data_IF_125491329495
#
_entry.id   IF_125491329495
#
_cell.length_a   1.000
_cell.length_b   1.000
_cell.length_c   1.000
_cell.angle_alpha   90.00
_cell.angle_beta   90.00
_cell.angle_gamma   90.00
#
_symmetry.space_group_name_H-M   'P 1'
#
loop_
_entity.id
_entity.type
_entity.pdbx_description
1 polymer ?
#
# COMPACT_ATOMS: atom_id res chain seq x y z
N UNK A 1 -20.12 -15.79 11.12
CA UNK A 1 -19.76 -14.83 10.60
C UNK A 1 -18.83 -15.16 9.02
N UNK A 2 -20.00 -15.16 8.12
CA UNK A 2 -19.21 -15.83 6.51
C UNK A 2 -18.63 -14.25 5.65
N UNK A 3 -17.68 -14.01 6.27
CA UNK A 3 -16.87 -13.08 5.07
C UNK A 3 -16.18 -13.48 4.17
N UNK A 4 -17.00 -12.16 3.59
CA UNK A 4 -16.66 -12.47 2.03
C UNK A 4 -15.72 -13.45 1.63
N UNK A 5 -15.51 -14.43 0.94
CA UNK A 5 -14.22 -15.30 -0.26
C UNK A 5 -13.22 -13.89 -1.02
N UNK A 6 -14.04 -13.17 -1.09
CA UNK A 6 -13.55 -11.71 -2.06
C UNK A 6 -12.78 -10.27 -1.07
N UNK A 7 -12.00 -10.24 -1.59
CA UNK A 7 -11.07 -8.75 -1.22
C UNK A 7 -11.59 -7.35 -2.16
N UNK A 8 -11.91 -6.32 -1.47
CA UNK A 8 -12.68 -5.38 -2.57
C UNK A 8 -11.27 -4.60 -2.90
N UNK A 9 -11.56 -3.90 -4.17
CA UNK A 9 -10.26 -3.05 -4.22
C UNK A 9 -10.45 -1.97 -3.67
N UNK A 10 -9.30 -0.91 -3.57
CA UNK A 10 -9.30 -0.10 -2.00
C UNK A 10 -9.90 1.33 -2.46
N UNK A 11 -9.97 1.18 -4.56
CA UNK A 11 -10.93 2.60 -4.98
C UNK A 11 -12.09 2.00 -4.73
N UNK A 12 -13.14 3.18 -3.71
CA UNK A 12 -14.40 2.76 -3.65
C UNK A 12 -15.25 2.79 -4.85
N UNK A 13 -15.05 3.84 -5.63
CA UNK A 13 -15.49 3.42 -7.03
C UNK A 13 -15.40 2.56 -7.96
N UNK A 14 -14.42 1.41 -7.77
CA UNK A 14 -14.05 0.10 -8.55
C UNK A 14 -14.65 -0.62 -7.65
N UNK A 15 -15.58 -1.54 -8.63
CA UNK A 15 -16.24 -3.07 -8.23
C UNK A 15 -14.83 -4.03 -8.19
N UNK A 16 -13.89 -3.96 -8.67
CA UNK A 16 -13.27 -5.25 -8.56
C UNK A 16 -12.79 -5.85 -7.24
N UNK A 17 -12.93 -7.54 -7.73
CA UNK A 17 -12.19 -7.97 -6.21
C UNK A 17 -11.31 -9.24 -6.54
N UNK A 18 -10.79 -9.56 -5.36
CA UNK A 18 -9.95 -10.91 -5.46
C UNK A 18 -10.08 -11.89 -4.70
N UNK A 19 -10.46 -13.03 -4.59
CA UNK A 19 -9.88 -14.15 -3.87
C UNK A 19 -9.13 -14.16 -2.68
N UNK A 20 -9.73 -14.42 -1.44
CA UNK A 20 -9.09 -14.08 -0.17
C UNK A 20 -8.08 -15.36 0.06
N UNK A 21 -8.35 -16.52 -0.53
CA UNK A 21 -7.64 -17.53 -0.93
C UNK A 21 -6.13 -16.88 -1.19
N UNK A 22 -6.45 -16.64 -2.34
CA UNK A 22 -4.95 -16.41 -2.85
C UNK A 22 -3.99 -15.46 -2.65
N UNK A 23 -4.45 -14.31 -1.41
CA UNK A 23 -3.85 -13.17 -1.24
C UNK A 23 -4.02 -12.81 0.40
N UNK A 24 -4.15 -14.19 1.23
CA UNK A 24 -4.07 -14.25 2.90
C UNK A 24 -4.88 -12.75 2.90
N UNK A 25 -6.12 -12.96 2.97
CA UNK A 25 -6.81 -12.58 3.77
C UNK A 25 -6.81 -11.10 4.23
N UNK A 26 -6.33 -9.90 3.29
CA UNK A 26 -6.16 -8.51 3.87
C UNK A 26 -7.58 -7.90 3.61
N UNK A 27 -7.60 -6.69 4.33
CA UNK A 27 -8.92 -6.20 4.10
C UNK A 27 -8.68 -5.74 2.64
N UNK A 28 -8.04 -4.94 1.85
CA UNK A 28 -8.49 -4.55 0.57
C UNK A 28 -6.86 -4.94 -0.02
N UNK A 29 -7.60 -4.75 -1.72
CA UNK A 29 -6.29 -4.61 -2.53
C UNK A 29 -6.49 -3.48 -3.33
N UNK A 30 -4.98 -3.60 -3.87
CA UNK A 30 -5.23 -2.65 -5.43
C UNK A 30 -5.19 -3.14 -6.53
N UNK A 31 -6.26 -3.16 -7.77
CA UNK A 31 -6.76 -3.68 -8.72
C UNK A 31 -5.64 -3.49 -9.83
N UNK A 32 -5.08 -4.29 -10.94
CA UNK A 32 -4.24 -3.78 -11.81
C UNK A 32 -4.58 -2.67 -12.68
N UNK A 33 -6.03 -2.52 -12.67
CA UNK A 33 -6.29 -1.16 -13.36
C UNK A 33 -6.50 0.14 -12.29
N UNK A 34 -6.84 0.10 -11.41
CA UNK A 34 -6.25 1.12 -9.79
C UNK A 34 -5.32 1.40 -9.72
N UNK A 35 -3.98 0.52 -9.94
CA UNK A 35 -2.47 0.54 -9.86
C UNK A 35 -1.98 0.93 -11.35
N UNK A 36 -2.85 1.05 -12.54
CA UNK A 36 -2.43 1.71 -13.19
C UNK A 36 -2.82 3.07 -13.80
N UNK A 37 -3.99 3.61 -12.82
CA UNK A 37 -4.03 5.26 -12.59
C UNK A 37 -3.44 5.92 -11.72
N UNK A 38 -2.18 5.21 -10.60
CA UNK A 38 -2.02 5.82 -10.16
C UNK A 38 -0.76 6.65 -10.63
N UNK A 39 0.24 7.75 -10.17
CA UNK A 39 1.14 8.42 -10.59
C UNK A 39 2.22 7.24 -10.31
N UNK A 40 3.22 7.82 -11.52
CA UNK A 40 4.37 7.21 -11.94
C UNK A 40 5.16 7.20 -10.64
N UNK A 41 5.79 8.28 -9.78
CA UNK A 41 6.30 7.81 -8.61
C UNK A 41 6.07 6.77 -7.82
N UNK A 42 4.77 6.62 -7.49
CA UNK A 42 3.77 5.78 -6.58
C UNK A 42 4.35 4.42 -7.01
N UNK A 43 3.92 4.16 -8.03
CA UNK A 43 4.31 3.48 -8.96
C UNK A 43 5.74 2.32 -8.87
N UNK A 44 6.38 3.45 -9.13
CA UNK A 44 8.13 2.85 -8.79
C UNK A 44 8.44 2.62 -7.17
N UNK A 45 7.73 3.44 -6.84
CA UNK A 45 8.05 3.20 -5.65
C UNK A 45 7.51 1.92 -4.67
N UNK A 46 6.30 1.36 -5.15
CA UNK A 46 6.09 -0.04 -4.66
C UNK A 46 6.58 -0.71 -5.58
N UNK A 47 7.09 -0.58 -6.66
CA UNK A 47 8.41 -1.91 -7.51
C UNK A 47 9.04 -1.95 -6.52
N UNK A 48 10.01 -0.84 -6.28
CA UNK A 48 11.48 -0.61 -5.41
C UNK A 48 11.10 -1.53 -4.52
N UNK A 49 10.21 -1.17 -3.38
CA UNK A 49 10.08 -2.07 -1.72
C UNK A 49 9.70 -3.18 -2.39
N UNK A 50 8.96 -3.95 -3.17
CA UNK A 50 8.62 -5.39 -3.47
C UNK A 50 9.94 -6.15 -4.22
N UNK A 51 10.81 -5.52 -4.77
CA UNK A 51 12.01 -6.15 -4.88
C UNK A 51 12.86 -5.60 -4.09
N UNK A 52 13.07 -4.63 -3.05
CA UNK A 52 13.97 -5.18 -1.44
C UNK A 52 13.53 -5.85 -0.98
N UNK A 53 12.07 -6.58 -0.82
CA UNK A 53 11.18 -7.73 -0.02
C UNK A 53 12.17 -8.84 -0.77
N UNK A 54 11.97 -8.84 -1.61
CA UNK A 54 12.39 -10.14 -2.61
C UNK A 54 14.06 -10.04 -1.94
N UNK A 55 14.63 -9.29 -2.47
CA UNK A 55 16.26 -9.44 -2.03
C UNK A 55 16.42 -9.61 -0.72
N UNK A 56 15.85 -9.06 0.51
CA UNK A 56 16.03 -9.32 1.63
C UNK A 56 15.70 -10.54 2.27
N UNK A 57 14.27 -11.77 1.90
CA UNK A 57 13.68 -12.83 1.56
C UNK A 57 15.21 -13.76 1.52
N UNK A 58 15.36 -13.78 0.59
CA UNK A 58 16.45 -14.51 -0.33
C UNK A 58 18.05 -13.99 0.59
N UNK A 59 17.98 -13.18 0.54
CA UNK A 59 19.66 -13.23 1.49
C UNK A 59 19.53 -13.70 3.10
N UNK A 60 18.51 -13.34 3.37
CA UNK A 60 18.49 -13.72 4.80
C UNK A 60 18.20 -15.04 5.05
N UNK A 61 17.34 -15.71 4.29
CA UNK A 61 17.41 -17.42 4.00
C UNK A 61 18.72 -18.25 3.82
N UNK A 62 19.02 -17.26 2.78
CA UNK A 62 21.00 -17.68 2.66
C UNK A 62 21.75 -17.56 4.00
N UNK A 63 21.78 -16.58 4.76
CA UNK A 63 22.88 -15.64 6.00
C UNK A 63 22.11 -16.33 7.20
N UNK A 64 21.05 -16.70 7.50
CA UNK A 64 20.58 -17.34 8.74
C UNK A 64 21.04 -19.09 8.77
N UNK A 65 21.00 -19.74 7.34
CA UNK A 65 21.52 -20.97 7.20
C UNK A 65 22.92 -20.98 7.65
N UNK A 66 23.71 -19.71 7.25
CA UNK A 66 24.99 -19.83 7.50
C UNK A 66 25.44 -19.36 9.13
N UNK A 67 24.40 -19.09 9.34
CA UNK A 67 24.59 -18.38 11.05
C UNK A 67 25.72 -16.70 11.18
N UNK A 68 25.49 -16.44 9.92
CA UNK A 68 25.97 -15.23 10.05
C UNK A 68 25.37 -14.04 10.05
N UNK A 69 23.84 -13.87 10.08
CA UNK A 69 22.88 -13.01 10.40
C UNK A 69 22.01 -13.57 11.73
N UNK A 70 21.91 -12.66 12.73
CA UNK A 70 20.98 -12.97 13.78
C UNK A 70 19.33 -12.66 13.44
N UNK A 71 18.64 -13.82 14.09
CA UNK A 71 16.98 -12.88 13.81
C UNK A 71 16.79 -11.70 13.99
N UNK A 72 17.57 -11.04 15.10
CA UNK A 72 16.45 -9.52 15.98
C UNK A 72 17.54 -8.90 14.40
N UNK A 73 18.30 -9.14 14.21
CA UNK A 73 18.88 -8.23 13.21
C UNK A 73 17.92 -8.22 11.50
N UNK A 74 17.44 -9.42 11.45
CA UNK A 74 16.73 -9.55 10.64
C UNK A 74 15.14 -8.95 10.75
N UNK A 75 14.66 -8.75 11.96
CA UNK A 75 13.37 -8.31 12.58
C UNK A 75 13.75 -7.08 11.92
N UNK A 76 14.09 -6.34 12.90
CA UNK A 76 14.89 -5.01 12.54
C UNK A 76 14.86 -4.72 11.32
N UNK A 77 15.38 -5.12 10.26
CA UNK A 77 15.08 -5.00 8.62
C UNK A 77 14.01 -5.37 8.14
N UNK A 78 13.32 -6.38 8.55
CA UNK A 78 11.91 -6.05 7.87
C UNK A 78 11.12 -5.41 8.58
N UNK A 79 11.07 -4.76 9.43
CA UNK A 79 10.42 -3.99 10.39
C UNK A 79 10.03 -2.52 9.42
N UNK A 80 12.07 -2.22 9.07
CA UNK A 80 12.04 -1.07 8.82
C UNK A 80 11.60 -1.10 7.08
N UNK A 81 11.49 -2.45 6.45
CA UNK A 81 10.68 -2.23 4.91
C UNK A 81 9.22 -2.29 5.06
N UNK A 82 8.99 -2.71 6.13
CA UNK A 82 7.67 -2.92 6.37
C UNK A 82 6.78 -1.44 6.82
N UNK A 83 7.19 -0.67 7.37
CA UNK A 83 7.15 0.29 7.59
C UNK A 83 7.47 1.48 6.47
N UNK A 84 8.25 1.37 5.27
CA UNK A 84 8.37 2.03 3.85
C UNK A 84 7.02 1.71 2.73
N UNK A 85 7.03 0.09 3.19
CA UNK A 85 5.48 -0.21 2.26
C UNK A 85 4.49 0.21 2.96
N UNK A 86 4.29 0.07 3.96
CA UNK A 86 2.99 0.73 4.74
C UNK A 86 2.84 2.29 4.20
N UNK A 87 3.86 2.85 4.64
CA UNK A 87 3.86 4.50 4.13
C UNK A 87 3.47 4.72 2.86
N UNK A 88 4.11 3.68 1.53
CA UNK A 88 3.49 4.17 0.44
C UNK A 88 2.31 3.10 -0.09
N UNK A 89 1.60 2.08 1.01
CA UNK A 89 0.04 2.10 0.66
C UNK A 89 -0.63 2.73 1.11
N UNK A 90 -0.59 3.59 1.80
CA UNK A 90 -1.28 4.76 2.71
C UNK A 90 -1.20 6.04 1.78
N UNK A 91 -0.18 6.26 1.05
CA UNK A 91 -0.20 7.00 -0.61
C UNK A 91 -0.75 6.76 -1.27
N UNK A 92 -1.36 5.27 -1.74
CA UNK A 92 -2.42 4.88 -2.57
C UNK A 92 -3.36 4.69 -2.30
N UNK A 93 -3.67 4.34 -0.74
CA UNK A 93 -4.74 4.76 -0.26
C UNK A 93 -5.48 6.01 -0.08
N UNK A 94 -4.39 7.52 -0.23
CA UNK A 94 -4.98 8.54 -0.14
C UNK A 94 -5.49 9.04 -1.61
N UNK A 95 -4.87 8.66 -2.55
CA UNK A 95 -4.94 8.91 -4.11
C UNK A 95 -6.29 8.65 -4.00
N UNK A 96 -7.21 7.52 -3.69
CA UNK A 96 -8.64 7.55 -4.14
C UNK A 96 -9.50 7.94 -3.07
N UNK A 97 -9.42 8.06 -1.70
CA UNK A 97 -9.97 8.31 -0.92
C UNK A 97 -10.14 9.96 -0.72
N UNK A 98 -8.74 10.69 -0.82
CA UNK A 98 -9.12 12.01 -1.01
C UNK A 98 -9.91 13.02 -0.89
N UNK A 99 -11.10 13.63 -0.91
CA UNK A 99 -11.89 14.69 -1.11
C UNK A 99 -11.38 15.52 -2.24
N UNK A 100 -12.01 15.57 -3.37
CA UNK A 100 -10.99 16.55 -4.07
C UNK A 100 -10.59 17.79 -4.24
N UNK A 101 -11.81 18.36 -3.34
CA UNK A 101 -11.87 19.58 -2.49
C UNK A 101 -13.01 19.91 -1.28
N UNK A 102 -12.61 20.35 -0.46
CA UNK A 102 -13.96 20.52 0.44
C UNK A 102 -15.00 21.17 -0.17
N UNK A 103 -16.26 20.47 -0.68
CA UNK A 103 -17.44 20.94 -0.54
C UNK A 103 -17.22 22.46 0.11
N UNK A 104 -17.75 23.56 -0.38
CA UNK A 104 -17.49 24.95 0.07
C UNK A 104 -16.14 25.42 0.39
N UNK A 105 -15.00 25.46 0.07
CA UNK A 105 -14.27 26.31 0.24
C UNK A 105 -14.00 27.14 -0.54
N UNK A 106 -14.54 27.32 -1.80
CA UNK A 106 -15.28 28.56 -2.82
C UNK A 106 -16.05 29.34 -1.57
N UNK A 107 -17.13 29.16 -1.22
CA UNK A 107 -18.09 29.96 -0.49
C UNK A 107 -17.25 30.30 1.04
N UNK A 108 -16.18 29.52 1.42
CA UNK A 108 -16.11 30.37 2.52
C UNK A 108 -14.82 30.68 2.48
N UNK A 109 -14.16 31.33 1.21
CA UNK A 109 -13.03 31.69 0.90
C UNK A 109 -13.74 33.43 0.42
N UNK A 110 -14.57 33.36 -0.11
CA UNK A 110 -15.51 34.36 -0.52
C UNK A 110 -16.16 35.27 1.12
N UNK A 111 -16.89 34.32 1.11
CA UNK A 111 -17.55 34.85 3.03
C UNK A 111 -16.36 35.61 4.21
N UNK A 112 -15.02 34.97 3.58
CA UNK A 112 -14.02 35.37 4.70
C UNK A 112 -12.97 36.59 3.54
N UNK A 113 -13.59 36.67 2.63
CA UNK A 113 -12.85 37.91 2.18
C UNK A 113 -11.37 37.86 1.43
N UNK A 114 -10.91 36.42 1.31
CA UNK A 114 -9.77 36.14 0.77
C UNK A 114 -9.87 35.67 -0.15
N UNK A 115 -10.82 35.86 -1.45
CA UNK A 115 -10.37 35.35 -2.84
C UNK A 115 -10.99 36.43 -3.63
#
# INVERSE_FOLDING_TARGET
>A
MIGSDRIPCINPRCRRTASAEKYEAGEQIVCRACFRSLPQPIRDRYRQLRNRERRLLRHVERRVAKGTITLAKVGRLRAALFRCMWRNWDDIRRRFTAPEVPVGLENFLQEAGLA
#
